data_IF_421668819047
#
_entry.id   IF_421668819047
#
_cell.length_a   1.000
_cell.length_b   1.000
_cell.length_c   1.000
_cell.angle_alpha   90.00
_cell.angle_beta   90.00
_cell.angle_gamma   90.00
#
_symmetry.space_group_name_H-M   'P 1'
#
loop_
_entity.id
_entity.type
_entity.pdbx_description
1 polymer ?
#
# COMPACT_ATOMS: atom_id res chain seq x y z
N UNK A 1 -9.55 21.11 9.50
CA UNK A 1 -9.97 20.01 9.48
C UNK A 1 -10.66 19.18 8.30
N UNK A 2 -12.00 20.35 7.95
CA UNK A 2 -12.42 19.25 6.89
C UNK A 2 -11.78 18.60 5.82
N UNK A 3 -10.76 18.83 5.18
CA UNK A 3 -10.11 18.38 4.19
C UNK A 3 -9.21 16.82 4.77
N UNK A 4 -8.72 17.34 5.73
CA UNK A 4 -8.50 15.67 6.53
C UNK A 4 -9.15 14.54 6.87
N UNK A 5 -10.23 14.72 7.01
CA UNK A 5 -11.68 14.07 7.28
C UNK A 5 -11.84 13.51 6.07
N UNK A 6 -12.24 14.78 5.27
CA UNK A 6 -12.23 13.95 3.60
C UNK A 6 -10.95 12.86 3.07
N UNK A 7 -9.61 12.92 3.47
CA UNK A 7 -8.88 12.06 2.74
C UNK A 7 -8.36 11.05 4.29
N UNK A 8 -8.52 11.15 4.93
CA UNK A 8 -8.76 9.98 6.22
C UNK A 8 -9.64 8.89 5.74
N UNK A 9 -11.06 9.74 5.42
CA UNK A 9 -12.23 8.39 5.05
C UNK A 9 -12.17 7.91 3.62
N UNK A 10 -11.38 8.54 2.63
CA UNK A 10 -11.14 7.97 1.24
C UNK A 10 -9.56 7.15 1.21
N UNK A 11 -8.61 7.39 2.56
CA UNK A 11 -7.55 6.41 2.74
C UNK A 11 -8.09 5.18 3.57
N UNK A 12 -9.08 5.47 4.10
CA UNK A 12 -9.68 4.27 5.22
C UNK A 12 -9.99 3.28 4.06
N UNK A 13 -11.32 4.10 3.35
CA UNK A 13 -12.00 2.97 2.13
C UNK A 13 -10.96 2.40 1.08
N UNK A 14 -9.81 3.09 0.99
CA UNK A 14 -8.81 2.22 0.32
C UNK A 14 -8.07 1.17 1.31
N UNK A 15 -7.87 1.11 2.28
CA UNK A 15 -7.47 0.32 3.17
C UNK A 15 -8.01 -0.79 3.49
N UNK A 16 -9.36 -0.85 3.58
CA UNK A 16 -10.29 -2.03 3.52
C UNK A 16 -10.69 -2.72 2.81
N UNK A 17 -10.57 -1.87 1.69
CA UNK A 17 -10.68 -2.73 -0.52
C UNK A 17 -9.48 -3.68 -0.39
N UNK A 18 -8.09 -3.40 0.46
CA UNK A 18 -6.52 -3.82 -0.06
C UNK A 18 -6.02 -4.70 1.22
N UNK A 19 -6.10 -4.75 2.36
CA UNK A 19 -6.03 -5.23 3.47
C UNK A 19 -6.26 -6.01 4.26
N UNK A 20 -7.89 -6.41 3.67
CA UNK A 20 -8.48 -7.55 4.17
C UNK A 20 -8.04 -8.83 3.19
N UNK A 21 -7.13 -8.96 2.04
CA UNK A 21 -7.56 -10.13 1.26
C UNK A 21 -6.21 -11.17 1.69
N UNK A 22 -6.95 -12.09 1.58
CA UNK A 22 -5.98 -13.61 2.27
C UNK A 22 -5.95 -14.24 0.76
N UNK A 23 -5.07 -15.18 0.54
CA UNK A 23 -4.88 -15.99 -0.67
C UNK A 23 -6.08 -17.58 -0.35
N UNK A 24 -6.62 -18.17 -1.71
CA UNK A 24 -7.64 -18.41 -1.54
C UNK A 24 -7.32 -20.20 -1.17
N UNK A 25 -6.01 -20.12 -1.22
CA UNK A 25 -5.35 -21.44 -0.97
C UNK A 25 -4.81 -21.67 0.31
N UNK A 26 -4.89 -20.69 1.26
CA UNK A 26 -4.38 -20.44 2.71
C UNK A 26 -6.33 -20.73 3.49
N UNK A 27 -6.94 -19.89 2.35
CA UNK A 27 -8.27 -19.55 3.28
C UNK A 27 -9.15 -21.04 3.30
N UNK A 28 -8.64 -21.81 2.32
CA UNK A 28 -9.34 -22.85 2.00
C UNK A 28 -8.28 -24.33 3.16
N UNK A 29 -7.10 -24.27 3.47
CA UNK A 29 -6.45 -24.93 4.24
C UNK A 29 -6.89 -23.93 5.81
N UNK A 30 -6.67 -22.79 6.23
CA UNK A 30 -6.72 -22.50 7.97
C UNK A 30 -8.16 -22.40 7.98
N UNK A 31 -9.26 -22.23 7.02
CA UNK A 31 -10.48 -21.57 7.58
C UNK A 31 -10.71 -22.24 8.53
N UNK A 32 -11.04 -23.65 8.52
CA UNK A 32 -11.36 -24.23 9.33
C UNK A 32 -11.52 -24.04 10.85
N UNK A 33 -9.62 -23.75 11.29
CA UNK A 33 -8.81 -23.36 12.44
C UNK A 33 -9.73 -21.80 12.69
N UNK A 34 -9.69 -21.14 12.29
CA UNK A 34 -10.12 -19.51 11.99
C UNK A 34 -11.80 -19.58 12.42
N UNK A 35 -12.63 -20.40 12.04
CA UNK A 35 -14.00 -20.59 12.57
C UNK A 35 -14.28 -21.06 13.60
N UNK A 36 -13.09 -22.15 13.95
CA UNK A 36 -12.77 -22.85 15.46
C UNK A 36 -12.65 -22.14 16.61
N UNK A 37 -11.80 -20.99 15.83
CA UNK A 37 -11.14 -19.70 17.13
C UNK A 37 -12.08 -18.74 17.05
N UNK A 38 -12.85 -18.51 15.83
CA UNK A 38 -13.93 -17.01 15.51
C UNK A 38 -15.22 -17.72 16.43
N UNK A 39 -15.41 -19.33 16.44
CA UNK A 39 -16.77 -19.66 17.90
C UNK A 39 -16.42 -19.40 19.24
N UNK A 40 -14.88 -19.37 19.68
CA UNK A 40 -14.97 -18.66 20.66
C UNK A 40 -14.48 -17.20 21.10
N UNK A 41 -14.52 -16.37 19.60
CA UNK A 41 -14.42 -14.90 20.22
C UNK A 41 -15.85 -14.28 20.33
N UNK A 42 -15.77 -13.14 20.19
CA UNK A 42 -17.01 -12.17 19.79
C UNK A 42 -17.84 -12.45 18.34
N UNK A 43 -19.01 -12.32 17.82
CA UNK A 43 -18.76 -12.39 16.04
C UNK A 43 -17.79 -11.32 15.24
N UNK A 44 -17.70 -11.95 14.28
CA UNK A 44 -16.61 -11.18 13.19
C UNK A 44 -16.91 -9.81 13.18
N UNK A 45 -17.94 -9.48 13.00
CA UNK A 45 -18.07 -8.28 12.93
C UNK A 45 -17.92 -7.09 13.84
N UNK A 46 -17.87 -7.44 14.72
CA UNK A 46 -17.74 -6.46 16.05
C UNK A 46 -16.65 -7.05 17.01
N UNK A 47 -15.84 -7.49 16.32
CA UNK A 47 -14.53 -7.76 17.50
C UNK A 47 -13.57 -6.56 17.53
N UNK A 48 -13.06 -5.91 18.82
CA UNK A 48 -12.46 -4.79 19.03
C UNK A 48 -10.97 -5.57 19.29
N UNK A 49 -10.10 -4.68 18.84
CA UNK A 49 -8.53 -5.11 18.28
C UNK A 49 -8.32 -5.80 19.26
N UNK A 50 -8.40 -5.65 20.88
CA UNK A 50 -7.96 -6.40 21.62
C UNK A 50 -8.14 -7.37 21.90
N UNK A 51 -9.38 -7.85 21.72
CA UNK A 51 -9.84 -9.09 21.01
C UNK A 51 -9.48 -9.79 20.13
N UNK A 52 -9.51 -9.42 19.07
CA UNK A 52 -8.79 -9.73 17.87
C UNK A 52 -7.20 -10.57 18.17
N UNK A 53 -6.74 -9.29 19.12
CA UNK A 53 -5.29 -9.73 19.18
C UNK A 53 -4.90 -11.43 19.83
N UNK A 54 -6.14 -11.51 20.94
CA UNK A 54 -6.01 -12.58 21.77
C UNK A 54 -6.18 -14.13 20.97
N UNK A 55 -7.33 -13.69 20.01
CA UNK A 55 -7.64 -14.31 19.24
C UNK A 55 -6.88 -15.04 18.30
N UNK A 56 -5.99 -13.80 17.48
CA UNK A 56 -4.36 -14.20 16.85
C UNK A 56 -3.51 -14.44 17.57
N UNK A 57 -2.99 -14.51 19.05
CA UNK A 57 -1.90 -14.59 19.97
C UNK A 57 -2.58 -16.42 20.12
N UNK A 58 -3.91 -16.82 20.57
CA UNK A 58 -4.28 -18.18 20.53
C UNK A 58 -3.84 -19.03 19.24
N UNK A 59 -4.29 -18.32 17.60
CA UNK A 59 -4.05 -19.11 16.89
C UNK A 59 -2.38 -19.39 16.76
N UNK A 60 -1.53 -18.21 17.11
CA UNK A 60 -0.28 -18.11 16.69
C UNK A 60 0.51 -19.56 18.00
N UNK A 61 0.16 -19.60 18.84
CA UNK A 61 0.52 -20.56 19.92
C UNK A 61 0.13 -22.07 19.57
N UNK A 62 -0.83 -22.36 18.95
CA UNK A 62 -1.18 -23.40 17.90
C UNK A 62 -0.70 -23.47 16.84
N UNK A 63 -0.34 -22.74 16.12
CA UNK A 63 0.87 -23.16 15.02
C UNK A 63 2.40 -22.87 15.18
N UNK A 64 2.67 -22.61 16.66
CA UNK A 64 4.01 -22.68 16.72
C UNK A 64 4.16 -22.86 18.10
N UNK A 65 3.44 -24.36 18.34
CA UNK A 65 3.87 -24.85 19.79
C UNK A 65 5.29 -24.60 20.36
N UNK A 66 5.44 -24.75 22.02
CA UNK A 66 6.58 -24.60 22.50
C UNK A 66 6.78 -25.95 22.62
N UNK A 67 8.47 -26.15 22.68
CA UNK A 67 8.95 -27.44 22.56
C UNK A 67 8.40 -28.53 23.71
N UNK A 68 7.83 -29.89 23.63
CA UNK A 68 7.07 -30.61 24.55
C UNK A 68 5.35 -30.60 23.82
N UNK A 69 4.82 -29.47 23.65
CA UNK A 69 3.50 -29.40 23.16
C UNK A 69 3.11 -30.11 22.05
N UNK A 70 1.62 -30.55 22.42
CA UNK A 70 1.60 -32.08 21.72
C UNK A 70 0.99 -31.15 19.94
N UNK A 71 1.88 -31.83 18.75
CA UNK A 71 1.04 -31.49 17.67
C UNK A 71 -0.52 -31.67 17.12
N UNK A 72 -1.48 -30.51 17.86
CA UNK A 72 -2.83 -30.41 17.67
C UNK A 72 -3.14 -29.92 16.08
N UNK A 73 -2.22 -29.55 15.37
CA UNK A 73 -2.24 -29.10 14.15
C UNK A 73 -1.00 -29.04 13.34
N UNK A 74 -1.39 -30.21 12.33
CA UNK A 74 -0.37 -30.24 10.77
C UNK A 74 -0.62 -29.13 9.86
N UNK A 75 0.32 -28.32 10.60
CA UNK A 75 -0.01 -26.85 9.27
C UNK A 75 1.38 -27.22 8.01
N UNK A 76 0.95 -26.75 6.78
CA UNK A 76 1.78 -27.16 5.94
C UNK A 76 3.18 -25.87 6.35
N UNK A 77 3.31 -25.27 7.07
CA UNK A 77 4.21 -24.31 7.60
C UNK A 77 5.36 -25.67 8.20
N UNK A 78 6.22 -26.23 7.58
CA UNK A 78 7.27 -27.00 8.29
C UNK A 78 8.50 -26.63 8.90
N UNK A 79 8.07 -25.94 9.76
CA UNK A 79 9.41 -25.51 11.22
C UNK A 79 8.23 -25.25 12.32
N UNK A 80 8.97 -26.49 12.99
CA UNK A 80 8.74 -26.49 14.99
C UNK A 80 9.14 -24.76 15.71
N UNK A 81 9.77 -24.50 15.25
CA UNK A 81 10.26 -23.28 15.84
C UNK A 81 9.76 -22.08 14.98
N UNK A 82 8.55 -21.34 14.88
CA UNK A 82 8.06 -20.17 14.58
C UNK A 82 9.26 -19.21 14.35
N UNK A 83 9.72 -18.58 13.14
CA UNK A 83 10.42 -17.31 13.30
C UNK A 83 10.28 -15.97 13.19
N UNK A 84 10.68 -15.11 13.58
CA UNK A 84 9.14 -13.54 13.30
C UNK A 84 9.00 -13.67 12.34
N UNK A 85 9.38 -14.10 11.10
CA UNK A 85 8.71 -13.20 9.41
C UNK A 85 7.61 -14.39 9.69
N UNK A 86 7.69 -15.70 9.73
CA UNK A 86 6.32 -16.85 9.63
C UNK A 86 5.31 -16.45 10.83
N UNK A 87 5.45 -16.20 12.09
CA UNK A 87 4.97 -15.41 13.12
C UNK A 87 3.95 -14.15 12.21
N UNK A 88 4.65 -13.13 12.01
CA UNK A 88 3.89 -12.06 11.47
C UNK A 88 3.13 -12.29 10.23
N UNK A 89 3.59 -13.00 9.14
CA UNK A 89 3.22 -13.85 8.03
C UNK A 89 1.51 -14.31 8.04
N UNK A 90 1.85 -14.93 9.29
CA UNK A 90 0.50 -15.61 10.09
C UNK A 90 -0.43 -15.15 11.03
N UNK A 91 0.03 -13.83 11.08
CA UNK A 91 -0.67 -13.13 12.65
C UNK A 91 -1.74 -12.39 10.87
N UNK A 92 -0.98 -11.76 10.33
CA UNK A 92 -1.37 -10.61 9.37
C UNK A 92 -2.54 -11.57 8.75
N UNK A 93 -2.59 -13.02 8.08
CA UNK A 93 -3.54 -13.76 7.68
C UNK A 93 -4.48 -13.00 8.66
N UNK A 94 -4.47 -13.67 9.68
CA UNK A 94 -5.38 -13.78 10.79
C UNK A 94 -6.02 -13.02 10.76
N UNK A 95 -5.50 -12.06 10.95
CA UNK A 95 -6.25 -10.45 11.26
C UNK A 95 -7.30 -10.03 9.89
N UNK A 96 -6.84 -10.24 8.46
CA UNK A 96 -7.67 -10.15 7.47
C UNK A 96 -8.43 -11.15 7.46
N UNK A 97 -8.87 -12.26 8.06
CA UNK A 97 -9.81 -13.25 8.17
C UNK A 97 -10.36 -12.68 9.32
N UNK A 98 -10.27 -11.92 10.52
CA UNK A 98 -11.03 -11.13 11.52
C UNK A 98 -11.89 -9.67 10.86
N UNK A 99 -11.61 -9.53 9.68
CA UNK A 99 -12.12 -8.84 9.16
C UNK A 99 -11.01 -7.24 9.58
N UNK A 100 -9.85 -7.31 10.26
CA UNK A 100 -8.96 -5.68 10.63
C UNK A 100 -8.09 -6.17 9.26
N UNK A 101 -7.95 -4.87 8.74
CA UNK A 101 -7.02 -4.75 7.95
C UNK A 101 -5.26 -4.78 8.13
N UNK A 102 -4.90 -5.25 7.93
CA UNK A 102 -3.30 -5.74 8.39
C UNK A 102 -2.59 -5.94 7.16
N UNK A 103 -1.41 -5.44 7.34
CA UNK A 103 -0.14 -5.49 6.63
C UNK A 103 1.17 -5.68 7.42
N UNK A 104 2.06 -6.87 6.50
CA UNK A 104 3.45 -7.13 6.86
C UNK A 104 4.70 -5.96 6.80
N UNK A 105 5.31 -5.68 7.40
CA UNK A 105 6.30 -5.09 7.72
C UNK A 105 7.91 -5.50 8.33
N UNK A 106 9.05 -5.40 7.82
CA UNK A 106 10.53 -6.04 8.39
C UNK A 106 11.34 -5.19 8.30
N UNK A 107 12.28 -5.20 9.13
CA UNK A 107 13.27 -3.93 9.13
C UNK A 107 14.08 -5.07 10.42
N UNK A 108 14.61 -3.70 11.14
CA UNK A 108 15.62 -4.23 12.51
C UNK A 108 14.43 -3.35 13.43
N UNK A 109 14.58 -4.98 14.50
CA UNK A 109 14.45 -3.98 15.97
C UNK A 109 15.53 -3.90 16.97
N UNK A 110 15.71 -2.92 17.64
CA UNK A 110 16.97 -2.59 18.83
C UNK A 110 16.23 -3.18 20.31
N UNK A 111 17.00 -3.99 20.54
CA UNK A 111 16.11 -4.41 22.43
C UNK A 111 16.25 -3.48 22.95
N UNK A 112 15.47 -2.56 24.21
CA UNK A 112 16.08 -2.10 25.01
C UNK A 112 17.61 -2.12 25.90
N UNK A 113 18.07 -3.23 26.00
CA UNK A 113 19.60 -3.76 26.41
C UNK A 113 20.39 -3.03 25.50
N UNK A 114 20.30 -3.44 23.80
CA UNK A 114 21.42 -2.91 22.79
C UNK A 114 21.44 -1.02 23.02
N UNK A 115 19.64 -0.95 23.04
CA UNK A 115 20.06 0.64 23.24
C UNK A 115 20.57 1.14 24.51
N UNK A 116 20.41 0.39 25.79
CA UNK A 116 21.30 1.09 26.70
C UNK A 116 22.88 0.82 26.75
N UNK A 117 23.18 -0.25 25.53
CA UNK A 117 24.59 -0.11 25.31
C UNK A 117 25.06 0.88 24.82
N UNK A 118 24.20 1.88 23.94
CA UNK A 118 24.55 3.23 22.80
C UNK A 118 24.93 4.21 23.63
N UNK A 119 26.36 4.24 23.16
CA UNK A 119 27.08 5.67 23.78
C UNK A 119 26.70 6.55 22.68
N UNK A 120 26.41 7.79 23.45
CA UNK A 120 26.57 8.96 22.60
C UNK A 120 27.48 9.22 21.70
N UNK A 121 27.30 9.70 20.40
CA UNK A 121 28.13 9.97 19.49
C UNK A 121 28.94 8.98 18.83
N UNK A 122 28.26 7.65 18.59
CA UNK A 122 29.09 6.40 18.73
C UNK A 122 28.38 5.67 17.66
N UNK A 123 28.51 4.62 16.96
CA UNK A 123 28.04 4.29 15.24
C UNK A 123 27.55 2.64 16.46
N UNK A 124 25.77 2.66 16.68
CA UNK A 124 25.27 1.39 17.23
C UNK A 124 25.06 0.07 16.27
N UNK A 125 26.07 -1.04 16.41
CA UNK A 125 25.82 -1.99 15.64
C UNK A 125 24.84 -2.83 15.62
N UNK A 126 24.07 -2.57 14.21
CA UNK A 126 22.76 -3.16 13.97
C UNK A 126 23.05 -4.87 13.78
N UNK A 127 22.73 -5.53 13.10
CA UNK A 127 23.54 -6.87 12.89
C UNK A 127 22.10 -7.68 12.11
N UNK A 128 22.14 -8.70 11.60
CA UNK A 128 21.06 -9.64 10.51
C UNK A 128 20.07 -10.65 12.20
N UNK A 129 20.61 -10.33 13.22
CA UNK A 129 19.89 -10.75 14.30
C UNK A 129 19.03 -10.22 15.25
N UNK A 130 19.45 -8.82 14.40
CA UNK A 130 18.09 -7.45 14.80
C UNK A 130 17.17 -7.77 13.96
N UNK A 131 17.47 -8.79 12.26
CA UNK A 131 15.99 -8.37 12.27
C UNK A 131 14.49 -9.28 12.22
N UNK A 132 13.58 -8.40 12.31
CA UNK A 132 12.11 -9.11 12.45
C UNK A 132 11.21 -8.60 11.22
N UNK A 133 10.24 -9.49 11.07
CA UNK A 133 9.12 -9.00 11.16
C UNK A 133 8.12 -9.08 12.06
N UNK A 134 6.84 -8.21 11.36
CA UNK A 134 5.75 -7.54 12.39
C UNK A 134 4.54 -7.57 11.51
N UNK A 135 3.39 -7.94 12.64
CA UNK A 135 1.89 -7.16 11.89
C UNK A 135 2.01 -5.70 12.43
N UNK A 136 1.29 -5.25 11.50
CA UNK A 136 0.71 -3.29 11.48
C UNK A 136 -0.66 -3.55 11.42
N UNK A 137 -1.54 -3.19 11.94
CA UNK A 137 -3.04 -2.71 11.65
C UNK A 137 -3.45 -1.40 11.19
N UNK A 138 -4.30 -1.81 10.59
CA UNK A 138 -5.12 0.49 10.78
C UNK A 138 -6.06 0.24 11.31
N UNK A 139 -5.93 1.63 12.14
CA UNK A 139 -7.10 2.17 12.57
C UNK A 139 -7.02 3.08 12.32
N UNK A 140 -8.46 3.78 12.23
CA UNK A 140 -9.40 4.89 11.95
C UNK A 140 -9.14 6.18 12.43
N UNK A 141 -8.31 7.29 11.72
CA UNK A 141 -8.20 8.42 12.59
C UNK A 141 -6.56 8.42 12.91
N UNK A 142 -6.00 7.22 13.36
CA UNK A 142 -4.55 7.18 14.18
C UNK A 142 -3.77 6.82 12.74
N UNK A 143 -4.03 5.53 11.91
CA UNK A 143 -2.87 5.17 11.09
C UNK A 143 -2.62 3.74 11.48
N UNK A 144 -1.24 3.18 11.04
CA UNK A 144 -0.69 2.18 10.93
C UNK A 144 -0.05 1.83 12.10
N UNK A 145 -0.36 0.89 12.67
CA UNK A 145 0.07 0.98 14.32
C UNK A 145 0.27 -1.10 14.62
N UNK A 146 1.90 -0.84 14.70
CA UNK A 146 2.58 -2.13 14.77
C UNK A 146 2.55 -3.12 16.39
N UNK A 147 1.71 -4.21 15.72
CA UNK A 147 1.45 -5.16 17.29
C UNK A 147 2.56 -6.14 17.52
N UNK A 148 2.40 -6.55 18.65
CA UNK A 148 2.95 -7.40 19.20
C UNK A 148 2.64 -9.29 19.40
N UNK A 149 2.40 -9.46 18.14
CA UNK A 149 2.24 -10.96 17.62
C UNK A 149 3.44 -11.64 17.28
N UNK A 150 4.31 -11.32 17.59
CA UNK A 150 5.41 -11.65 17.47
C UNK A 150 6.57 -11.95 18.87
N UNK A 151 6.97 -13.31 19.32
CA UNK A 151 7.79 -13.41 20.22
C UNK A 151 8.99 -12.50 20.60
N UNK A 152 9.02 -11.53 21.86
CA UNK A 152 10.47 -11.08 21.75
C UNK A 152 10.37 -9.94 21.15
N UNK A 153 9.27 -9.10 21.02
CA UNK A 153 9.24 -7.77 20.00
C UNK A 153 9.70 -6.55 20.76
N UNK A 154 9.63 -6.95 22.28
CA UNK A 154 9.58 -6.00 22.89
C UNK A 154 7.82 -5.00 23.33
N UNK A 155 7.63 -4.56 24.89
CA UNK A 155 6.76 -3.91 24.83
C UNK A 155 6.36 -2.68 23.87
N UNK A 156 5.40 -2.85 23.18
CA UNK A 156 5.41 -1.64 21.95
C UNK A 156 4.22 -1.28 22.22
N UNK A 157 4.03 0.70 22.42
CA UNK A 157 3.52 1.58 23.37
C UNK A 157 2.31 0.84 23.45
N UNK A 158 1.41 0.40 24.18
CA UNK A 158 -0.05 0.57 24.38
C UNK A 158 -1.02 1.66 23.98
N UNK A 159 -1.16 2.02 22.81
CA UNK A 159 -2.08 3.17 22.23
C UNK A 159 -3.46 2.91 22.96
N UNK A 160 -4.02 4.01 24.30
CA UNK A 160 -5.31 3.75 24.89
C UNK A 160 -5.88 4.00 24.03
N UNK A 161 -7.23 4.33 23.06
CA UNK A 161 -7.91 4.74 22.29
C UNK A 161 -8.69 6.25 23.02
N UNK A 162 -8.23 6.97 22.45
CA UNK A 162 -8.94 8.45 22.41
C UNK A 162 -10.62 8.47 22.03
N UNK A 163 -11.19 8.95 23.03
CA UNK A 163 -12.60 9.24 22.59
C UNK A 163 -12.96 10.03 21.28
N UNK A 164 -13.83 9.20 20.28
CA UNK A 164 -14.18 9.60 19.17
C UNK A 164 -15.47 10.78 19.74
N UNK A 165 -15.25 11.90 18.94
CA UNK A 165 -16.40 12.94 18.82
C UNK A 165 -17.28 12.59 17.90
N UNK A 166 -18.43 12.73 18.46
CA UNK A 166 -20.02 11.83 18.01
C UNK A 166 -20.35 11.99 16.78
N UNK A 167 -21.19 11.68 16.12
CA UNK A 167 -21.93 11.91 14.77
C UNK A 167 -22.74 13.81 14.92
N UNK A 168 -22.94 13.55 13.53
CA UNK A 168 -23.69 14.84 13.32
C UNK A 168 -24.37 14.66 11.84
N UNK A 169 -25.65 14.83 12.13
CA UNK A 169 -26.51 13.93 11.30
C UNK A 169 -27.09 15.52 9.80
N UNK A 170 -27.89 14.67 9.01
CA UNK A 170 -28.58 15.32 7.98
C UNK A 170 -28.65 16.92 7.89
N UNK A 171 -29.07 18.04 6.46
CA UNK A 171 -29.92 17.00 5.31
C UNK A 171 -29.88 18.23 3.86
N UNK A 172 -30.45 17.02 2.80
CA UNK A 172 -31.42 17.75 2.30
C UNK A 172 -30.78 19.13 1.39
N UNK A 173 -31.64 19.60 0.25
CA UNK A 173 -31.40 20.06 -1.19
C UNK A 173 -32.39 21.22 -1.48
N UNK A 174 -31.71 22.23 -2.53
CA UNK A 174 -32.35 23.19 -2.82
C UNK A 174 -32.64 23.04 -4.62
N UNK A 175 -33.29 23.05 -5.38
CA UNK A 175 -33.37 23.37 -6.55
C UNK A 175 -33.74 25.10 -7.27
N UNK A 176 -33.99 25.64 -8.19
CA UNK A 176 -34.32 26.00 -8.98
C UNK A 176 -34.35 27.93 -8.87
N UNK A 177 -34.04 28.82 -10.44
CA UNK A 177 -35.04 28.49 -11.33
C UNK A 177 -34.63 29.49 -12.22
N UNK A 178 -34.82 29.23 -13.76
CA UNK A 178 -35.22 30.10 -14.91
C UNK A 178 -36.42 30.78 -15.49
N UNK A 179 -36.40 31.92 -16.06
CA UNK A 179 -35.91 31.60 -17.31
C UNK A 179 -36.11 33.37 -17.79
N UNK A 180 -36.17 33.44 -19.35
CA UNK A 180 -36.34 34.86 -20.06
C UNK A 180 -35.95 36.18 -19.91
N UNK A 181 -35.51 37.07 -21.09
CA UNK A 181 -36.40 37.26 -22.16
C UNK A 181 -35.54 38.04 -22.98
N UNK A 182 -36.16 37.45 -24.74
CA UNK A 182 -35.72 38.11 -25.89
C UNK A 182 -34.50 38.69 -26.71
N UNK A 183 -34.22 39.07 -27.06
CA UNK A 183 -34.58 39.12 -28.87
C UNK A 183 -33.70 39.00 -29.94
N UNK A 184 -34.21 38.65 -31.12
CA UNK A 184 -33.60 38.45 -32.94
C UNK A 184 -33.61 39.85 -33.53
N UNK A 185 -33.80 40.39 -35.06
CA UNK A 185 -32.30 39.30 -35.70
C UNK A 185 -31.33 39.59 -35.67
N UNK A 186 -30.29 40.01 -36.75
CA UNK A 186 -30.88 39.24 -38.46
C UNK A 186 -29.11 39.49 -38.98
N UNK A 187 -28.26 39.11 -40.07
CA UNK A 187 -29.06 39.12 -41.67
C UNK A 187 -27.65 37.81 -42.15
N UNK A 188 -27.57 38.35 -43.75
CA UNK A 188 -27.15 37.37 -44.44
C UNK A 188 -25.29 37.35 -44.59
N UNK A 189 -24.88 36.42 -45.27
CA UNK A 189 -23.43 35.81 -45.42
C UNK A 189 -23.06 35.26 -46.06
N UNK A 190 -23.89 34.42 -47.15
CA UNK A 190 -23.43 33.11 -48.13
C UNK A 190 -22.08 33.49 -49.29
N UNK A 191 -21.16 32.75 -49.01
CA UNK A 191 -20.80 31.39 -50.36
C UNK A 191 -19.72 30.44 -49.84
N UNK A 192 -20.13 29.27 -50.33
CA UNK A 192 -19.47 28.13 -50.42
C UNK A 192 -19.04 27.87 -52.13
N UNK A 193 -17.49 27.27 -52.09
CA UNK A 193 -17.02 27.50 -52.89
C UNK A 193 -16.02 25.95 -53.26
N UNK A 194 -16.18 24.66 -53.92
CA UNK A 194 -15.80 23.11 -54.13
C UNK A 194 -14.34 23.36 -54.74
N UNK A 195 -13.39 22.51 -54.69
CA UNK A 195 -12.14 22.20 -54.91
C UNK A 195 -11.54 22.06 -56.51
N UNK A 196 -10.61 22.43 -56.51
CA UNK A 196 -9.57 22.12 -58.07
C UNK A 196 -9.10 21.11 -57.97
N UNK A 197 -9.68 19.99 -58.76
CA UNK A 197 -9.36 18.46 -58.48
C UNK A 197 -7.64 18.44 -59.04
N UNK A 198 -6.93 19.35 -59.82
CA UNK A 198 -5.38 19.40 -60.24
C UNK A 198 -4.83 19.20 -58.78
N UNK A 199 -5.40 19.74 -58.01
CA UNK A 199 -4.25 19.99 -56.42
C UNK A 199 -4.14 18.62 -55.65
N UNK A 200 -5.50 17.93 -55.36
CA UNK A 200 -5.88 17.09 -54.45
C UNK A 200 -4.62 15.76 -54.34
N UNK A 201 -4.30 15.37 -55.23
CA UNK A 201 -2.75 14.47 -55.38
C UNK A 201 -1.77 15.07 -55.18
N UNK A 202 -1.59 16.20 -54.93
CA UNK A 202 -0.14 16.97 -54.56
C UNK A 202 -0.44 17.24 -53.04
N UNK A 203 -1.53 17.82 -53.01
CA UNK A 203 -2.09 17.60 -51.62
C UNK A 203 -2.07 16.35 -50.78
N UNK A 204 -2.71 15.38 -50.95
CA UNK A 204 -2.65 14.12 -50.30
C UNK A 204 -1.10 13.64 -50.11
N UNK A 205 -0.33 13.21 -51.18
CA UNK A 205 0.65 13.05 -50.92
C UNK A 205 1.72 13.78 -50.37
N UNK A 206 1.84 15.32 -49.88
CA UNK A 206 2.29 16.12 -48.89
C UNK A 206 1.92 15.52 -47.40
N UNK A 207 0.52 15.88 -47.79
CA UNK A 207 -0.19 15.13 -45.99
C UNK A 207 0.48 13.89 -45.68
N UNK A 208 0.06 12.75 -46.60
CA UNK A 208 1.07 11.76 -46.41
C UNK A 208 2.25 11.09 -46.36
N UNK A 209 3.10 11.76 -46.42
CA UNK A 209 4.70 12.20 -46.12
C UNK A 209 4.68 13.27 -44.78
N UNK A 210 3.48 14.04 -44.32
CA UNK A 210 3.43 14.02 -43.32
C UNK A 210 3.11 13.15 -41.86
N UNK A 211 1.82 12.58 -42.35
CA UNK A 211 1.68 12.02 -41.79
C UNK A 211 2.89 10.57 -41.44
N UNK A 212 3.57 10.24 -42.42
CA UNK A 212 4.50 9.48 -42.42
C UNK A 212 6.20 9.88 -41.31
N UNK A 213 6.17 11.41 -41.64
CA UNK A 213 7.48 11.74 -40.60
C UNK A 213 6.50 11.51 -38.98
N UNK A 214 5.37 11.76 -38.89
CA UNK A 214 4.70 12.03 -37.33
C UNK A 214 4.87 10.74 -37.03
N UNK A 215 4.42 9.89 -38.06
CA UNK A 215 4.41 8.43 -37.68
C UNK A 215 6.28 7.89 -36.90
N UNK A 216 7.40 8.16 -37.91
CA UNK A 216 8.54 8.04 -37.82
C UNK A 216 8.89 8.69 -36.31
N UNK A 217 8.42 9.67 -36.24
CA UNK A 217 8.72 10.62 -34.83
C UNK A 217 7.98 9.74 -33.62
N UNK A 218 7.03 9.55 -33.67
CA UNK A 218 6.00 8.70 -32.30
C UNK A 218 7.32 7.51 -32.36
N UNK A 219 7.03 6.76 -33.72
CA UNK A 219 8.35 5.35 -32.91
C UNK A 219 9.80 5.77 -32.53
N UNK A 220 10.32 6.51 -32.56
CA UNK A 220 11.71 7.16 -32.54
C UNK A 220 11.59 7.32 -31.07
N UNK A 221 10.38 8.30 -30.96
CA UNK A 221 10.11 8.52 -29.22
C UNK A 221 9.70 7.21 -28.29
N UNK A 222 8.69 6.91 -28.85
CA UNK A 222 8.96 4.79 -28.22
C UNK A 222 9.86 4.02 -28.02
N UNK A 223 10.94 3.87 -29.22
CA UNK A 223 12.26 3.39 -28.84
C UNK A 223 13.14 4.33 -28.15
N UNK A 224 13.02 5.64 -27.99
CA UNK A 224 13.42 6.27 -27.15
C UNK A 224 13.45 5.65 -25.36
N UNK A 225 12.21 5.67 -25.62
CA UNK A 225 11.65 5.35 -23.89
C UNK A 225 11.92 4.32 -23.54
N UNK A 226 11.88 3.03 -24.31
CA UNK A 226 11.74 1.35 -24.39
C UNK A 226 13.55 1.38 -24.04
N UNK A 227 14.37 2.44 -25.03
CA UNK A 227 15.95 2.41 -24.16
C UNK A 227 16.12 2.57 -22.97
N UNK A 228 15.61 3.89 -22.86
CA UNK A 228 15.44 4.81 -21.58
C UNK A 228 15.23 3.26 -20.30
N UNK A 229 14.18 2.77 -20.41
CA UNK A 229 13.39 2.19 -19.44
C UNK A 229 14.38 0.31 -19.43
N UNK A 230 14.79 0.31 -20.78
CA UNK A 230 15.64 -0.88 -20.43
C UNK A 230 17.19 -0.60 -19.97
N UNK A 231 17.67 0.65 -20.21
CA UNK A 231 19.17 1.49 -19.55
C UNK A 231 18.80 1.40 -18.23
N UNK A 232 17.40 2.06 -17.45
CA UNK A 232 17.48 2.38 -15.91
C UNK A 232 17.18 0.82 -15.64
N UNK A 233 17.08 -0.59 -16.02
CA UNK A 233 16.51 -1.50 -15.79
C UNK A 233 17.86 -2.08 -15.81
N UNK A 234 18.72 -2.32 -16.74
CA UNK A 234 20.22 -2.40 -16.50
C UNK A 234 20.80 -2.01 -15.01
N UNK A 235 20.79 -0.59 -15.49
CA UNK A 235 21.58 0.06 -14.09
C UNK A 235 21.26 -0.13 -13.16
N UNK A 236 19.85 -0.66 -12.77
CA UNK A 236 19.52 -1.08 -11.73
C UNK A 236 19.96 -2.68 -11.33
N UNK A 237 19.48 -3.46 -12.21
CA UNK A 237 20.09 -5.14 -12.41
C UNK A 237 21.63 -5.01 -12.05
N UNK A 238 22.79 -3.54 -12.42
CA UNK A 238 24.21 -3.44 -11.91
C UNK A 238 24.54 -3.00 -10.49
N UNK A 239 23.52 -2.63 -10.21
CA UNK A 239 23.64 -2.08 -8.97
C UNK A 239 22.79 -3.00 -7.93
N UNK A 240 22.22 -4.11 -8.04
CA UNK A 240 21.40 -5.20 -7.00
C UNK A 240 22.54 -6.50 -7.78
N UNK A 241 23.94 -5.87 -8.01
CA UNK A 241 25.15 -7.02 -8.19
C UNK A 241 26.16 -6.83 -7.47
N UNK A 242 26.24 -5.73 -6.79
CA UNK A 242 27.43 -4.73 -5.95
C UNK A 242 27.49 -6.37 -4.57
N UNK A 243 28.50 -6.61 -4.54
CA UNK A 243 28.81 -7.81 -3.53
C UNK A 243 28.22 -7.60 -2.03
N UNK A 244 28.60 -6.15 -1.67
CA UNK A 244 28.12 -5.42 -0.45
C UNK A 244 26.87 -5.31 -0.76
N UNK A 245 26.19 -5.76 0.08
CA UNK A 245 24.37 -5.53 0.61
C UNK A 245 24.46 -4.35 1.19
N UNK A 246 25.11 -3.69 2.11
CA UNK A 246 25.06 -2.40 2.77
C UNK A 246 25.29 -1.18 2.28
N UNK A 247 25.92 -1.22 0.81
CA UNK A 247 25.81 -0.21 -0.50
C UNK A 247 24.73 -0.61 -0.91
N UNK A 248 24.40 -1.36 -1.43
CA UNK A 248 22.99 -1.70 -2.07
C UNK A 248 21.88 -1.40 -1.57
N UNK A 249 21.50 -1.26 -0.23
CA UNK A 249 20.82 -0.94 0.28
C UNK A 249 20.52 0.61 0.27
N UNK A 250 21.76 1.37 0.88
CA UNK A 250 21.65 2.75 0.88
C UNK A 250 21.48 3.25 -0.69
N UNK A 251 21.87 2.55 -1.26
CA UNK A 251 21.46 2.95 -2.60
C UNK A 251 19.83 2.88 -3.04
N UNK A 252 19.09 2.07 -2.58
CA UNK A 252 17.77 1.89 -2.81
C UNK A 252 16.84 3.32 -1.56
N UNK A 253 17.38 3.56 -0.47
CA UNK A 253 16.94 4.54 0.32
C UNK A 253 16.93 5.86 -0.02
N UNK A 254 18.35 6.12 -1.14
CA UNK A 254 18.79 7.18 -1.82
C UNK A 254 17.75 7.49 -3.25
N UNK A 255 17.19 6.23 -3.72
CA UNK A 255 16.49 6.23 -4.97
C UNK A 255 14.63 6.70 -4.83
N UNK A 256 14.42 5.99 -3.79
CA UNK A 256 13.39 6.59 -3.10
C UNK A 256 13.15 7.52 -2.75
N UNK A 257 14.16 8.37 -1.68
CA UNK A 257 13.96 9.58 -1.12
C UNK A 257 13.96 10.53 -2.33
N UNK A 258 14.82 10.56 -3.19
CA UNK A 258 14.72 11.30 -4.54
C UNK A 258 13.49 11.39 -5.68
N UNK A 259 13.17 9.96 -5.95
CA UNK A 259 11.29 10.02 -5.76
C UNK A 259 10.29 10.38 -5.33
N UNK A 260 10.52 10.64 -4.01
CA UNK A 260 9.77 11.60 -3.26
C UNK A 260 9.97 13.42 -3.44
N UNK A 261 10.77 13.49 -3.17
CA UNK A 261 11.51 14.51 -3.74
C UNK A 261 11.26 15.38 -4.93
N UNK A 262 11.10 14.20 -5.78
CA UNK A 262 10.66 14.29 -7.17
C UNK A 262 9.07 15.00 -7.57
N UNK A 263 7.99 14.45 -6.34
CA UNK A 263 7.15 14.25 -6.42
C UNK A 263 6.22 16.07 -6.34
N UNK A 264 5.48 16.68 -7.16
CA UNK A 264 4.82 17.76 -7.02
C UNK A 264 4.05 18.00 -5.51
N UNK A 265 3.48 17.38 -5.05
CA UNK A 265 2.36 17.09 -4.02
C UNK A 265 3.05 16.84 -2.70
N UNK A 266 4.21 16.83 -2.63
CA UNK A 266 5.41 16.76 -1.72
C UNK A 266 5.78 18.24 -1.36
N UNK A 267 6.34 18.87 -1.90
CA UNK A 267 6.52 20.78 -1.57
C UNK A 267 5.52 21.28 -1.09
N UNK A 268 4.58 21.10 -0.64
CA UNK A 268 3.72 22.55 0.26
C UNK A 268 3.47 21.80 1.78
N UNK A 269 4.53 21.94 2.11
CA UNK A 269 4.31 22.11 3.90
C UNK A 269 5.84 22.81 4.40
N UNK A 270 5.37 23.87 4.74
CA UNK A 270 6.29 24.99 5.33
C UNK A 270 7.00 24.73 6.85
#
# INVERSE_FOLDING_TARGET
MLQYRRAESAYRGFIYRNYLQAPESVTRQLGKYWDEIAAGCDPRENLTLTQAQTCVLTFLSRCFPEEGTPEDMELPLAAAEGTSFQYATVAVMTLRYFGIPARYAEGYVISEEKAADAQADEPLTVDSRCARGWAEVYQGGIGWIPMELTPGLGEMPEQKPGENPDEGDSDNAGSETQPEEETTPEEEGTQESEPDGGTVTRIAKAMLLGVLWVLLAVLLLFLLLLLRRKLIRRRREQKYRLEDVNEAVSWIFADTAALAEGCPSCRSVP
#
